data_IF_036969684558
#
_entry.id   IF_036969684558
#
_cell.length_a   1.000
_cell.length_b   1.000
_cell.length_c   1.000
_cell.angle_alpha   90.00
_cell.angle_beta   90.00
_cell.angle_gamma   90.00
#
_symmetry.space_group_name_H-M   'P 1'
#
loop_
_entity.id
_entity.type
_entity.pdbx_description
1 polymer ?
#
# COMPACT_ATOMS: atom_id res chain seq x y z
N UNK A 1 13.86 -1.05 5.30
CA UNK A 1 13.11 -1.23 6.26
C UNK A 1 12.74 -2.82 5.94
N UNK A 2 13.07 -4.08 6.69
CA UNK A 2 12.73 -5.03 6.00
C UNK A 2 11.43 -5.94 7.02
N UNK A 3 10.32 -5.85 6.91
CA UNK A 3 9.08 -6.42 7.26
C UNK A 3 9.20 -8.14 6.89
N UNK A 4 9.57 -8.78 8.38
CA UNK A 4 9.39 -9.76 8.15
C UNK A 4 8.24 -10.69 8.90
N UNK A 5 7.36 -11.66 7.90
CA UNK A 5 6.38 -12.21 8.44
C UNK A 5 6.73 -12.89 9.54
N UNK A 6 6.10 -12.99 10.69
CA UNK A 6 6.62 -14.20 11.76
C UNK A 6 5.63 -15.44 11.77
N UNK A 7 5.11 -15.85 11.02
CA UNK A 7 3.96 -17.41 10.86
C UNK A 7 4.75 -18.39 9.65
N UNK A 8 5.13 -17.27 8.85
CA UNK A 8 5.50 -18.53 7.68
C UNK A 8 7.24 -17.99 7.25
N UNK A 9 8.13 -18.96 6.55
CA UNK A 9 9.20 -18.83 5.80
C UNK A 9 9.01 -17.87 3.91
N UNK A 10 7.54 -17.74 4.39
CA UNK A 10 7.29 -16.50 2.47
C UNK A 10 7.69 -15.08 3.20
N UNK A 11 8.82 -14.90 1.83
CA UNK A 11 8.93 -13.67 1.43
C UNK A 11 7.97 -12.80 1.01
N UNK A 12 7.49 -11.99 1.69
CA UNK A 12 6.58 -10.83 0.71
C UNK A 12 7.09 -9.55 0.60
N UNK A 13 6.20 -8.63 -0.10
CA UNK A 13 6.91 -8.03 -1.05
C UNK A 13 5.80 -6.76 -0.22
N UNK A 14 5.96 -6.11 0.84
CA UNK A 14 5.35 -4.90 1.95
C UNK A 14 5.40 -3.21 1.40
N UNK A 15 4.45 -2.69 0.57
CA UNK A 15 4.44 -1.23 0.75
C UNK A 15 3.67 -0.89 2.52
N UNK A 16 4.72 0.27 2.89
CA UNK A 16 3.79 0.66 4.16
C UNK A 16 3.50 2.16 4.08
N UNK A 17 2.34 2.55 4.14
CA UNK A 17 1.72 3.83 4.61
C UNK A 17 1.73 4.04 6.40
N UNK A 18 2.18 5.23 6.44
CA UNK A 18 1.55 5.54 8.04
C UNK A 18 0.10 6.85 8.49
N UNK A 19 -0.57 6.70 8.64
CA UNK A 19 -1.77 7.77 9.42
C UNK A 19 -1.57 8.39 10.77
N UNK A 20 -1.90 9.54 11.06
CA UNK A 20 -2.01 9.26 11.79
C UNK A 20 -3.59 9.44 12.37
N UNK A 21 -4.21 9.52 11.74
CA UNK A 21 -5.88 8.98 11.86
C UNK A 21 -6.31 7.36 12.43
N UNK A 22 -7.54 7.22 12.63
CA UNK A 22 -7.78 6.22 13.66
C UNK A 22 -8.33 5.08 12.24
N UNK A 23 -8.40 5.35 10.95
CA UNK A 23 -8.97 5.18 9.80
C UNK A 23 -7.79 4.82 8.83
N UNK A 24 -7.86 3.74 8.10
CA UNK A 24 -7.11 3.79 6.85
C UNK A 24 -7.32 4.86 5.69
N UNK A 25 -6.56 5.98 5.14
CA UNK A 25 -6.57 6.18 3.71
C UNK A 25 -5.19 5.99 3.30
N UNK A 26 -5.29 5.71 2.18
CA UNK A 26 -3.87 5.78 0.97
C UNK A 26 -4.12 6.23 -0.13
N UNK A 27 -3.26 7.19 -0.64
CA UNK A 27 -2.92 6.94 -1.73
C UNK A 27 -1.65 6.02 -2.40
N UNK A 28 -2.74 5.37 -3.66
CA UNK A 28 -1.35 4.82 -4.40
C UNK A 28 -0.63 5.73 -5.31
N UNK A 29 0.69 5.77 -5.59
CA UNK A 29 1.23 6.27 -6.49
C UNK A 29 1.72 4.80 -7.53
N UNK A 30 2.03 5.76 -8.58
CA UNK A 30 2.27 4.80 -10.06
C UNK A 30 3.20 3.49 -10.04
N UNK A 31 4.14 3.86 -9.19
CA UNK A 31 4.80 2.58 -8.88
C UNK A 31 4.65 1.55 -7.84
N UNK A 32 3.47 2.03 -7.39
CA UNK A 32 2.55 1.01 -6.35
C UNK A 32 1.49 0.46 -6.90
N UNK A 33 1.04 1.14 -7.99
CA UNK A 33 0.07 0.75 -8.36
C UNK A 33 0.96 -0.88 -9.70
N UNK A 34 1.61 -0.31 -10.01
CA UNK A 34 2.50 -1.31 -11.21
C UNK A 34 3.34 -2.29 -10.55
N UNK A 35 3.53 -2.28 -9.17
CA UNK A 35 4.29 -3.40 -7.91
C UNK A 35 2.83 -4.06 -7.74
N UNK A 36 1.98 -3.64 -7.41
CA UNK A 36 0.72 -4.40 -7.01
C UNK A 36 0.28 -5.53 -8.23
N UNK A 37 0.40 -4.96 -9.52
CA UNK A 37 -0.13 -5.67 -10.32
C UNK A 37 0.74 -6.12 -11.17
N UNK A 38 2.17 -6.29 -10.86
CA UNK A 38 3.04 -6.81 -11.74
C UNK A 38 3.55 -8.04 -10.52
N UNK A 39 3.54 -7.72 -9.03
CA UNK A 39 4.38 -8.70 -8.43
C UNK A 39 3.09 -9.37 -7.49
N UNK A 40 2.94 -10.80 -7.46
CA UNK A 40 2.01 -11.67 -7.14
C UNK A 40 1.66 -11.99 -5.86
N UNK A 41 3.14 -11.17 -4.59
CA UNK A 41 3.07 -11.50 -3.29
C UNK A 41 3.45 -10.10 -2.84
N UNK A 42 2.64 -9.20 -3.12
CA UNK A 42 2.68 -7.89 -2.85
C UNK A 42 1.58 -7.72 -1.53
N UNK A 43 1.58 -6.61 -0.86
CA UNK A 43 0.64 -5.87 0.49
C UNK A 43 0.74 -4.83 0.53
N UNK A 44 -0.18 -4.11 1.27
CA UNK A 44 0.09 -2.89 1.48
C UNK A 44 -0.18 -2.80 2.91
N UNK A 45 0.75 -2.50 4.09
CA UNK A 45 0.69 -2.20 5.31
C UNK A 45 -0.03 -0.67 5.47
N UNK A 46 -1.14 -0.36 6.12
CA UNK A 46 -1.38 1.37 7.03
C UNK A 46 -1.14 1.13 8.32
N UNK A 47 -0.10 1.72 8.51
CA UNK A 47 0.11 1.64 10.01
C UNK A 47 -0.84 2.98 10.67
N UNK A 48 -1.93 2.64 10.87
CA UNK A 48 -2.95 4.02 11.70
C UNK A 48 -2.55 4.55 13.05
N UNK A 49 -2.93 5.24 14.05
CA UNK A 49 -2.12 6.52 15.21
C UNK A 49 -1.03 6.03 15.37
N UNK A 50 0.32 6.42 14.27
CA UNK A 50 1.45 5.87 14.51
C UNK A 50 1.84 7.10 14.86
N UNK A 51 1.59 7.83 15.56
CA UNK A 51 2.21 8.77 16.98
C UNK A 51 1.72 8.22 18.08
N UNK A 52 0.79 7.37 18.15
CA UNK A 52 0.32 7.58 19.76
C UNK A 52 -0.07 6.27 20.20
N UNK A 53 -0.36 5.43 19.22
CA UNK A 53 -1.18 3.63 19.62
C UNK A 53 -1.47 3.12 18.49
N UNK A 54 -0.17 2.73 17.95
CA UNK A 54 -0.26 2.40 16.77
C UNK A 54 -0.71 1.25 16.35
N UNK A 55 -1.70 0.85 15.67
CA UNK A 55 -2.15 -0.36 14.79
C UNK A 55 -2.46 -0.35 13.51
N UNK A 56 -2.07 -1.80 12.70
CA UNK A 56 -1.89 -2.25 12.11
C UNK A 56 -3.25 -2.62 10.96
N UNK A 57 -3.16 -2.32 9.56
CA UNK A 57 -4.28 -2.85 8.93
C UNK A 57 -3.45 -3.35 7.45
N UNK A 58 -3.89 -4.55 7.18
CA UNK A 58 -3.32 -5.04 5.92
C UNK A 58 -4.10 -5.87 5.00
N UNK A 59 -3.96 -5.58 3.78
CA UNK A 59 -4.37 -5.37 2.36
C UNK A 59 -3.78 -6.22 1.30
N UNK A 60 -4.28 -6.95 0.57
CA UNK A 60 -3.83 -7.77 -0.55
C UNK A 60 -3.79 -6.48 -1.77
N UNK A 61 -3.15 -6.64 -2.89
CA UNK A 61 -3.26 -5.90 -3.63
C UNK A 61 -4.25 -6.25 -4.60
N UNK A 62 -5.42 -6.89 -4.51
CA UNK A 62 -6.76 -6.83 -5.54
C UNK A 62 -7.41 -5.27 -4.44
N UNK A 63 -7.45 -5.88 -2.83
CA UNK A 63 -8.03 -4.39 -1.80
C UNK A 63 -7.28 -3.38 -2.47
N UNK A 64 -6.32 -3.64 -2.15
CA UNK A 64 -5.75 -2.14 -2.10
C UNK A 64 -5.74 -1.60 -3.86
N UNK A 65 -6.02 -2.01 -5.24
CA UNK A 65 -6.01 -1.86 -5.84
C UNK A 65 -7.62 -1.62 -6.59
N UNK A 66 -8.37 -2.19 -5.68
CA UNK A 66 -9.88 -1.59 -5.51
C UNK A 66 -9.90 -0.29 -4.94
N UNK A 67 -9.50 -0.22 -3.52
CA UNK A 67 -10.06 1.13 -3.12
C UNK A 67 -9.71 2.13 -3.38
N UNK A 68 -8.33 2.21 -4.06
CA UNK A 68 -7.85 3.33 -4.76
C UNK A 68 -8.38 3.74 -6.24
N UNK A 69 -9.38 2.88 -6.87
CA UNK A 69 -10.52 3.70 -8.09
C UNK A 69 -11.39 4.47 -7.44
N UNK A 70 -12.16 5.42 -8.18
CA UNK A 70 -10.91 6.11 -8.91
C UNK A 70 -10.41 7.53 -8.48
N UNK A 71 -9.46 7.93 -7.37
CA UNK A 71 -9.30 9.27 -7.04
C UNK A 71 -8.07 9.38 -7.74
N UNK A 72 -7.01 8.99 -8.90
CA UNK A 72 -6.00 9.05 -9.70
C UNK A 72 -6.27 9.36 -10.82
N UNK A 73 -6.18 10.75 -11.31
CA UNK A 73 -6.46 11.19 -12.42
C UNK A 73 -4.73 11.10 -13.18
N UNK A 74 -4.05 10.05 -14.17
CA UNK A 74 -3.26 10.47 -14.96
C UNK A 74 -3.46 11.10 -16.24
N UNK A 75 -2.19 11.67 -16.73
CA UNK A 75 -2.59 12.57 -17.67
C UNK A 75 -1.36 12.67 -18.21
N UNK A 76 -1.03 11.64 -19.70
CA UNK A 76 0.13 11.78 -20.53
C UNK A 76 0.58 13.29 -20.92
N UNK A 77 1.27 13.95 -20.76
CA UNK A 77 1.45 15.07 -20.78
C UNK A 77 2.75 15.20 -21.81
N UNK A 78 2.46 15.41 -23.25
CA UNK A 78 3.38 15.35 -24.33
C UNK A 78 4.84 16.25 -24.19
N UNK A 79 5.63 15.49 -24.70
CA UNK A 79 6.99 16.56 -24.23
C UNK A 79 6.75 17.82 -25.57
N UNK A 80 7.24 18.69 -25.35
CA UNK A 80 7.74 19.95 -25.97
C UNK A 80 9.24 19.67 -26.74
#
# INVERSE_FOLDING_TARGET
MTFTHQKTREVARVEVKGVSGDHPTVLLMANEIRAAEEEGDWYLAVVMRAQSAPNVAEYTSEEALDAAKPYVYWAKIPLR
#
